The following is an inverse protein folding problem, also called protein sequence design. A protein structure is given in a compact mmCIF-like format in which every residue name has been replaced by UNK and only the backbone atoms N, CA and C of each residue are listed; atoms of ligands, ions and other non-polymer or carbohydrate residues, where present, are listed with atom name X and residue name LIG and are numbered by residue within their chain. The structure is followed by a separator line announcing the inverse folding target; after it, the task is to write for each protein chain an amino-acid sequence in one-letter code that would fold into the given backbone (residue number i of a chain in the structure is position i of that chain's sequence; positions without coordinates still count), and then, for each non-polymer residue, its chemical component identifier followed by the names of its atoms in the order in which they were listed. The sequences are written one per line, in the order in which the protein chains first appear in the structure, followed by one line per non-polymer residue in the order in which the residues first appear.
data_IF_114216182614
#
_entry.id   IF_114216182614
#
_cell.length_a   1.000
_cell.length_b   1.000
_cell.length_c   1.000
_cell.angle_alpha   90.00
_cell.angle_beta   90.00
_cell.angle_gamma   90.00
#
_symmetry.space_group_name_H-M   'P 1'
#
loop_
_entity.id
_entity.type
_entity.pdbx_description
1 polymer ?
#
# COMPACT_ATOMS: atom_id res chain seq x y z
N UNK A 1 -27.44 12.73 -6.12
CA UNK A 1 -27.38 11.38 -5.96
C UNK A 1 -26.48 11.43 -4.28
N UNK A 2 -26.97 11.11 -3.53
CA UNK A 2 -25.87 11.14 -2.28
C UNK A 2 -24.94 10.10 -2.17
N UNK A 3 -23.99 10.54 -1.78
CA UNK A 3 -22.43 9.85 -2.09
C UNK A 3 -22.74 8.83 -0.68
N UNK A 4 -22.78 7.80 -1.05
CA UNK A 4 -22.21 6.74 -0.26
C UNK A 4 -21.52 7.06 1.41
N UNK A 5 -21.36 7.44 2.56
CA UNK A 5 -20.64 7.65 3.64
C UNK A 5 -19.10 6.24 3.80
N UNK A 6 -19.35 5.69 3.12
CA UNK A 6 -18.03 4.30 3.03
C UNK A 6 -17.35 4.56 1.91
N UNK A 7 -17.59 5.14 0.44
CA UNK A 7 -17.03 5.38 -0.51
C UNK A 7 -16.48 6.10 -0.33
N UNK A 8 -17.09 7.21 0.48
CA UNK A 8 -15.83 8.80 0.52
C UNK A 8 -14.66 8.51 1.17
N UNK A 9 -14.84 7.28 2.48
CA UNK A 9 -13.69 6.81 2.79
C UNK A 9 -12.32 5.71 2.60
N UNK A 10 -12.97 4.93 1.62
CA UNK A 10 -12.33 4.33 0.40
C UNK A 10 -11.64 5.37 -0.88
N UNK A 11 -12.34 6.62 -0.94
CA UNK A 11 -11.58 7.32 -1.77
C UNK A 11 -10.24 8.09 -0.64
N UNK A 12 -10.74 8.11 0.27
CA UNK A 12 -9.85 9.36 1.54
C UNK A 12 -8.77 7.96 1.54
N UNK A 13 -8.59 6.55 2.03
CA UNK A 13 -7.76 5.47 1.90
C UNK A 13 -7.11 5.31 1.11
N UNK A 14 -7.46 5.50 -0.12
CA UNK A 14 -7.02 5.09 -1.58
C UNK A 14 -6.33 6.07 -2.01
N UNK A 15 -6.41 7.40 -1.51
CA UNK A 15 -5.35 8.68 -2.07
C UNK A 15 -4.50 8.73 -1.31
N UNK A 16 -4.40 8.17 0.21
CA UNK A 16 -3.15 7.79 1.04
C UNK A 16 -2.11 6.54 1.08
N UNK A 17 -2.53 5.55 0.71
CA UNK A 17 -2.17 4.07 -0.31
C UNK A 17 -1.68 4.33 -1.76
N UNK A 18 -1.96 5.03 -2.56
CA UNK A 18 -1.79 5.34 -3.60
C UNK A 18 -0.29 6.42 -3.62
N UNK A 19 -0.67 7.21 -2.82
CA UNK A 19 0.53 8.06 -2.49
C UNK A 19 1.78 7.62 -1.95
N UNK A 20 1.57 6.26 -2.06
CA UNK A 20 2.80 5.67 -0.90
C UNK A 20 3.51 5.19 -2.05
N UNK A 21 5.21 5.03 -1.95
CA UNK A 21 6.09 4.38 -3.04
C UNK A 21 7.08 5.55 -3.50
N UNK A 22 7.76 5.10 -5.23
CA UNK A 22 8.57 6.20 -5.69
C UNK A 22 7.50 6.76 -6.99
N UNK A 23 6.18 5.91 -7.01
CA UNK A 23 5.75 6.53 -8.25
C UNK A 23 3.96 6.56 -7.65
N UNK A 24 3.73 7.34 -7.27
CA UNK A 24 2.14 7.31 -7.37
C UNK A 24 1.53 6.85 -8.11
N UNK A 25 0.09 6.01 -7.69
CA UNK A 25 -0.96 5.29 -8.31
C UNK A 25 -2.14 6.38 -8.35
N UNK A 26 -2.62 6.24 -9.81
CA UNK A 26 -3.73 6.56 -10.05
C UNK A 26 -5.12 6.33 -8.59
N UNK A 27 -5.40 7.38 -8.30
CA UNK A 27 -6.85 7.23 -7.47
C UNK A 27 -7.83 6.95 -8.66
N UNK A 28 -8.33 5.52 -8.65
CA UNK A 28 -9.30 5.17 -9.48
C UNK A 28 -10.77 4.22 -9.62
N UNK A 29 -11.28 3.46 -9.39
CA UNK A 29 -11.97 2.34 -9.83
C UNK A 29 -11.79 1.29 -9.42
N UNK A 30 -10.36 0.78 -10.06
CA UNK A 30 -9.31 -0.25 -9.98
C UNK A 30 -8.77 -0.59 -8.51
N UNK A 31 -8.27 1.04 -8.37
CA UNK A 31 -7.52 1.36 -6.94
C UNK A 31 -8.80 1.39 -5.66
N UNK A 32 -9.49 1.85 -5.78
CA UNK A 32 -10.59 1.84 -4.92
C UNK A 32 -11.16 0.43 -4.84
N UNK A 33 -11.74 -0.45 -5.76
CA UNK A 33 -11.89 -2.01 -5.63
C UNK A 33 -11.06 -2.99 -4.91
N UNK A 34 -9.26 -2.66 -5.08
CA UNK A 34 -8.38 -3.61 -4.67
C UNK A 34 -8.53 -3.34 -3.11
N UNK A 35 -8.79 -2.24 -2.36
CA UNK A 35 -9.29 -2.05 -1.24
C UNK A 35 -9.92 -2.04 -0.75
N UNK A 36 -11.37 -2.05 -1.43
CA UNK A 36 -12.80 -2.60 -0.74
C UNK A 36 -12.15 -4.37 -0.92
N UNK A 37 -11.88 -5.00 -1.69
CA UNK A 37 -11.15 -6.62 -1.71
C UNK A 37 -10.71 -6.72 -0.23
N UNK A 38 -9.85 -5.82 -0.09
CA UNK A 38 -9.04 -6.52 1.50
C UNK A 38 -9.33 -5.94 2.25
N UNK A 39 -9.81 -4.88 2.41
CA UNK A 39 -10.40 -4.27 3.59
C UNK A 39 -11.57 -4.55 4.39
N UNK A 40 -12.84 -4.85 3.22
CA UNK A 40 -13.69 -5.12 3.41
C UNK A 40 -15.05 -4.59 4.30
N UNK A 41 -15.11 -3.79 4.03
CA UNK A 41 -16.06 -2.67 4.82
C UNK A 41 -15.54 -2.27 6.13
N UNK A 42 -14.66 -2.61 6.74
CA UNK A 42 -14.07 -2.35 7.82
C UNK A 42 -13.47 -0.45 8.07
N UNK A 43 -14.65 0.35 8.50
CA UNK A 43 -14.57 1.76 8.33
C UNK A 43 -13.09 2.42 9.45
N UNK A 44 -12.85 1.85 10.49
CA UNK A 44 -12.08 1.85 11.57
C UNK A 44 -10.81 1.73 10.77
N UNK A 45 -10.41 0.86 10.09
CA UNK A 45 -9.11 0.54 9.38
C UNK A 45 -9.24 1.46 7.88
N UNK A 46 -10.11 2.15 7.50
CA UNK A 46 -9.99 2.68 6.46
C UNK A 46 -9.72 4.28 7.11
N UNK A 47 -10.08 4.74 8.22
CA UNK A 47 -9.57 5.72 9.01
C UNK A 47 -8.42 5.71 9.28
N UNK A 48 -8.38 4.78 9.69
CA UNK A 48 -6.58 4.56 10.51
C UNK A 48 -5.22 4.70 9.45
N UNK A 49 -5.80 4.28 8.09
CA UNK A 49 -4.92 4.67 7.01
C UNK A 49 -4.65 5.58 7.01
N UNK A 50 -5.77 6.52 7.11
CA UNK A 50 -5.46 7.97 6.69
C UNK A 50 -4.72 8.72 7.62
N UNK A 51 -4.36 8.65 9.09
CA UNK A 51 -3.00 8.81 9.88
C UNK A 51 -1.93 8.77 9.26
N UNK A 52 -1.69 7.70 8.25
CA UNK A 52 -0.40 7.61 7.70
C UNK A 52 -0.02 8.77 6.57
N UNK A 53 -0.66 9.91 5.87
CA UNK A 53 -1.07 10.67 5.38
C UNK A 53 0.04 11.80 4.93
N UNK A 54 0.67 12.00 6.15
CA UNK A 54 1.77 13.18 5.92
C UNK A 54 3.05 12.10 6.10
N UNK A 55 3.03 10.74 6.85
CA UNK A 55 4.44 10.49 6.87
C UNK A 55 4.20 8.90 7.03
N UNK A 56 4.74 7.85 5.85
CA UNK A 56 4.27 6.66 5.59
C UNK A 56 4.79 5.81 6.88
N UNK A 57 5.64 6.07 7.47
CA UNK A 57 6.57 5.39 8.51
C UNK A 57 6.75 6.73 10.12
N UNK A 58 5.42 5.79 10.69
CA UNK A 58 5.28 6.22 12.58
C UNK A 58 5.75 5.41 13.45
N UNK A 59 6.38 5.89 14.50
CA UNK A 59 6.31 5.33 15.32
C UNK A 59 4.55 5.29 16.48
N UNK A 60 4.71 4.71 17.69
CA UNK A 60 3.73 4.52 18.29
C UNK A 60 2.88 5.74 18.88
N UNK A 61 3.90 6.28 19.35
CA UNK A 61 4.16 8.27 19.61
C UNK A 61 2.99 8.76 18.81
N UNK A 62 3.44 8.59 17.19
CA UNK A 62 3.61 9.38 16.56
C UNK A 62 1.75 8.86 15.66
N UNK A 63 1.35 7.90 15.91
CA UNK A 63 0.36 6.90 15.44
C UNK A 63 -0.60 7.67 16.15
N UNK A 64 -0.30 7.72 17.57
CA UNK A 64 -1.19 8.33 18.66
C UNK A 64 -1.81 9.41 18.34
N UNK A 65 -1.02 10.55 18.30
CA UNK A 65 -1.04 12.03 17.71
C UNK A 65 -1.59 12.13 16.49
N UNK A 66 -1.30 11.76 15.86
CA UNK A 66 -2.17 11.39 14.14
C UNK A 66 -3.29 11.16 13.96
N UNK A 67 -4.03 9.90 14.43
CA UNK A 67 -4.91 9.34 14.59
C UNK A 67 -5.84 9.86 15.55
N UNK A 68 -5.18 9.84 16.56
CA UNK A 68 -6.07 10.56 18.10
C UNK A 68 -7.04 9.00 18.78
N UNK A 69 -6.07 8.16 18.53
CA UNK A 69 -6.62 6.69 19.12
C UNK A 69 -5.96 6.14 19.97
N UNK A 70 -6.58 5.77 21.04
CA UNK A 70 -6.05 5.33 22.62
C UNK A 70 -4.58 4.41 21.45
N UNK A 71 -3.92 3.85 22.31
CA UNK A 71 -2.42 2.90 22.09
C UNK A 71 -3.33 1.07 21.67
N UNK A 72 -4.16 0.31 22.82
CA UNK A 72 -5.30 -0.67 22.23
C UNK A 72 -5.30 -0.81 20.88
N UNK A 73 -6.10 0.42 20.11
CA UNK A 73 -6.49 0.48 19.21
C UNK A 73 -5.82 0.16 18.30
N UNK A 74 -4.80 1.33 18.35
CA UNK A 74 -3.65 1.40 17.30
C UNK A 74 -2.97 -0.22 17.25
N UNK A 75 -2.68 -0.81 17.96
CA UNK A 75 -2.26 -2.04 17.87
C UNK A 75 -2.83 -3.22 17.40
N UNK A 76 -4.82 -2.94 17.73
CA UNK A 76 -5.41 -3.74 17.03
C UNK A 76 -5.75 -3.87 16.05
N UNK A 77 -5.47 -2.52 14.91
CA UNK A 77 -5.77 -2.14 13.69
C UNK A 77 -4.65 -1.98 12.48
N UNK A 78 -3.25 -1.72 13.66
CA UNK A 78 -2.32 -1.88 12.58
C UNK A 78 -1.97 -3.55 12.67
N UNK A 79 -1.99 -4.17 13.56
CA UNK A 79 -2.24 -5.73 13.27
C UNK A 79 -2.99 -6.66 12.34
N UNK A 80 -4.03 -5.80 12.30
CA UNK A 80 -5.02 -6.43 11.48
C UNK A 80 -4.63 -6.11 9.86
N UNK A 81 -4.07 -4.64 9.71
CA UNK A 81 -3.72 -4.13 8.47
C UNK A 81 -2.62 -4.80 8.16
N UNK A 82 -1.50 -5.29 9.17
CA UNK A 82 -0.47 -6.05 8.25
C UNK A 82 -0.92 -7.41 8.77
N UNK A 83 -1.36 -8.07 8.83
CA UNK A 83 -2.41 -9.55 8.25
C UNK A 83 -2.88 -9.45 7.04
N UNK A 84 -3.17 -8.06 6.53
CA UNK A 84 -3.78 -7.97 5.02
C UNK A 84 -2.79 -7.20 4.31
N UNK A 85 -1.93 -7.14 4.59
CA UNK A 85 -0.27 -6.88 3.95
C UNK A 85 -0.24 -5.00 3.88
N UNK A 86 -1.31 -4.23 4.30
CA UNK A 86 -0.90 -3.05 4.02
C UNK A 86 -0.18 -2.26 5.28
N UNK A 87 0.22 -2.75 6.29
CA UNK A 87 1.18 -1.89 7.38
C UNK A 87 2.50 -3.43 7.44
N UNK A 88 3.35 -2.55 7.39
CA UNK A 88 4.67 -3.30 7.69
C UNK A 88 5.40 -3.15 9.14
N UNK A 89 5.30 -3.22 10.12
CA UNK A 89 5.81 -3.33 11.40
C UNK A 89 7.29 -4.00 11.69
N UNK A 90 7.76 -3.14 12.01
CA UNK A 90 9.03 -3.85 12.72
C UNK A 90 9.92 -2.98 13.64
N UNK A 91 11.36 -3.50 14.59
CA UNK A 91 11.91 -2.79 15.86
C UNK A 91 12.75 -2.12 15.04
N UNK A 92 12.93 -0.47 14.58
CA UNK A 92 14.24 -0.17 14.08
C UNK A 92 15.86 -0.25 14.86
N UNK A 93 16.62 0.14 14.29
CA UNK A 93 17.94 -0.02 14.65
C UNK A 93 18.03 0.39 16.46
N UNK A 94 17.21 0.85 16.53
CA UNK A 94 17.57 1.28 18.34
C UNK A 94 16.15 0.80 18.88
N UNK A 95 15.43 -0.63 18.37
CA UNK A 95 14.88 -1.18 19.13
C UNK A 95 12.99 -0.78 19.23
N UNK A 96 12.75 0.69 18.78
CA UNK A 96 11.82 1.33 18.68
C UNK A 96 11.05 0.74 17.82
N UNK A 97 9.41 0.38 17.84
CA UNK A 97 8.57 0.00 16.92
C UNK A 97 8.23 0.92 15.75
N UNK A 98 8.33 0.84 14.60
CA UNK A 98 7.89 1.57 13.51
C UNK A 98 6.67 0.65 12.33
N UNK A 99 6.19 1.74 12.34
CA UNK A 99 5.02 1.10 11.20
C UNK A 99 4.78 1.85 10.25
N UNK A 100 4.91 0.72 9.13
CA UNK A 100 4.68 1.94 7.81
C UNK A 100 3.75 1.44 6.93
N UNK A 101 3.03 2.05 6.43
CA UNK A 101 1.69 1.95 5.11
C UNK A 101 2.92 1.62 4.25
N UNK A 102 1.84 0.43 3.84
CA UNK A 102 2.92 -0.55 1.91
C UNK A 102 2.51 0.39 0.70
N UNK A 103 3.28 0.37 -0.26
CA UNK A 103 2.30 1.02 -1.59
C UNK A 103 1.91 -0.22 -2.03
N UNK A 104 0.85 -0.01 -2.80
CA UNK A 104 0.21 -1.50 -3.86
C UNK A 104 0.92 -2.09 -4.34
N UNK A 105 1.89 -1.63 -4.51
CA UNK A 105 3.29 -2.47 -5.79
C UNK A 105 4.69 -2.27 -5.66
N UNK A 106 5.47 -2.93 -5.59
CA UNK A 106 7.00 -2.73 -5.49
C UNK A 106 7.22 -2.84 -4.19
N UNK A 107 7.40 -4.17 -3.50
CA UNK A 107 7.44 -4.63 -2.30
C UNK A 107 6.07 -3.93 -1.08
N UNK A 108 5.15 -3.97 -1.56
CA UNK A 108 3.87 -3.70 -1.14
C UNK A 108 2.40 -4.77 -1.05
N UNK A 109 1.66 -4.19 -1.16
CA UNK A 109 0.40 -5.20 -1.05
C UNK A 109 0.32 -6.34 -2.34
N UNK A 110 0.59 -6.18 -3.07
CA UNK A 110 0.55 -7.17 -4.26
C UNK A 110 1.25 -8.56 -4.13
N UNK A 111 2.79 -8.09 -3.68
CA UNK A 111 4.11 -9.03 -3.12
C UNK A 111 3.51 -9.75 -2.30
N UNK A 112 2.89 -8.99 -1.21
CA UNK A 112 2.49 -9.65 -0.15
C UNK A 112 1.46 -10.19 0.07
N UNK A 113 0.36 -10.17 -1.39
CA UNK A 113 -0.69 -11.06 -1.07
C UNK A 113 0.01 -12.48 -2.11
N UNK A 114 0.47 -12.07 -3.02
CA UNK A 114 0.98 -13.64 -3.95
C UNK A 114 2.18 -14.08 -4.01
N UNK A 115 3.17 -14.19 -2.97
CA UNK A 115 4.33 -14.72 -2.62
C UNK A 115 4.09 -15.45 -2.20
N UNK A 116 3.14 -16.16 -1.39
CA UNK A 116 2.59 -16.94 -0.26
C UNK A 116 2.14 -18.05 -0.98
N UNK A 117 1.92 -19.24 -0.15
CA UNK A 117 0.75 -19.87 -0.67
C UNK A 117 -0.73 -19.93 -1.33
N UNK A 118 -1.00 -19.82 -2.30
CA UNK A 118 -2.14 -19.02 -2.97
C UNK A 118 -3.41 -20.19 -3.08
N UNK A 119 -4.66 -19.84 -2.21
CA UNK A 119 -5.67 -20.63 -2.21
C UNK A 119 -6.48 -20.99 -3.33
N UNK A 120 -6.61 -19.79 -4.39
CA UNK A 120 -6.81 -20.04 -5.07
C UNK A 120 -8.60 -19.70 -5.86
N UNK A 121 -9.38 -18.86 -4.03
CA UNK A 121 -10.47 -18.68 -4.18
C UNK A 121 -10.89 -17.17 -5.08
N UNK A 122 -12.32 -17.45 -5.07
CA UNK A 122 -12.93 -16.43 -5.68
C UNK A 122 -12.14 -14.82 -5.90
N UNK A 123 -12.00 -14.47 -4.19
CA UNK A 123 -11.88 -13.24 -3.94
C UNK A 123 -9.97 -12.69 -4.11
N UNK A 124 -9.28 -14.20 -4.10
CA UNK A 124 -7.67 -13.89 -4.51
C UNK A 124 -7.62 -13.89 -6.37
N UNK A 125 -8.48 -14.45 -6.82
CA UNK A 125 -8.66 -14.77 -8.15
C UNK A 125 -9.13 -12.69 -8.68
N UNK A 126 -10.14 -12.64 -7.93
CA UNK A 126 -10.86 -11.20 -8.51
C UNK A 126 -9.39 -9.99 -7.83
N UNK A 127 -8.70 -10.47 -6.70
CA UNK A 127 -8.00 -9.34 -6.58
C UNK A 127 -6.53 -9.57 -7.60
N UNK A 128 -5.86 -10.77 -7.90
CA UNK A 128 -5.12 -10.60 -8.94
C UNK A 128 -5.50 -10.12 -10.62
N UNK A 129 -7.25 -10.27 -10.93
CA UNK A 129 -7.39 -9.43 -11.74
C UNK A 129 -7.24 -7.92 -11.59
N UNK A 130 -7.90 -7.70 -10.37
CA UNK A 130 -7.60 -5.98 -10.06
C UNK A 130 -6.34 -5.52 -10.14
N UNK A 131 -5.39 -6.42 -9.84
CA UNK A 131 -4.14 -6.09 -9.86
C UNK A 131 -3.15 -5.90 -11.28
N UNK A 132 -3.87 -7.19 -12.04
CA UNK A 132 -3.64 -6.74 -13.59
C UNK A 132 -3.98 -5.87 -14.56
N UNK A 133 -5.40 -4.91 -14.16
CA UNK A 133 -5.93 -4.15 -14.12
C UNK A 133 -4.84 -2.69 -13.93
N UNK A 134 -4.60 -2.52 -12.98
CA UNK A 134 -3.59 -1.81 -12.48
C UNK A 134 -2.99 -1.01 -12.99
N UNK A 135 -1.71 -2.69 -13.04
CA UNK A 135 -0.41 -2.99 -14.35
C UNK A 135 -0.23 -1.96 -15.36
N UNK A 136 -1.47 -2.51 -15.91
CA UNK A 136 -2.15 -1.91 -17.50
C UNK A 136 -2.68 -0.53 -17.31
N UNK A 137 -3.10 0.55 -16.11
CA UNK A 137 -3.42 1.38 -16.36
C UNK A 137 -2.14 2.48 -15.50
N UNK A 138 -1.47 1.72 -14.88
CA UNK A 138 -0.11 2.40 -14.97
C UNK A 138 1.29 2.41 -15.80
N UNK A 139 0.83 1.15 -16.89
CA UNK A 139 1.87 1.44 -18.09
C UNK A 139 1.17 2.17 -19.18
N UNK A 140 -0.06 2.60 -19.10
CA UNK A 140 -0.69 3.39 -20.07
C UNK A 140 -0.13 4.89 -19.56
N UNK A 141 -0.37 5.22 -18.41
CA UNK A 141 0.26 6.15 -17.64
C UNK A 141 2.04 6.99 -17.58
N UNK A 142 2.46 6.08 -17.63
CA UNK A 142 3.93 6.14 -17.82
C UNK A 142 4.47 6.03 -19.33
N UNK A 143 3.54 5.80 -20.60
CA UNK A 143 3.78 5.99 -22.02
C UNK A 143 3.07 6.96 -22.46
N UNK A 144 2.55 7.45 -21.59
CA UNK A 144 1.82 8.70 -22.05
C UNK A 144 2.08 10.22 -21.33
N UNK A 145 3.24 9.79 -20.25
CA UNK A 145 3.53 10.90 -19.48
C UNK A 145 5.59 10.61 -20.10
N UNK A 146 5.78 9.93 -20.76
CA UNK A 146 7.12 9.44 -20.63
C UNK A 146 7.91 10.39 -20.69
N UNK A 147 8.26 11.20 -21.54
CA UNK A 147 9.48 12.44 -21.29
C UNK A 147 9.40 12.93 -20.03
N UNK A 148 8.15 13.04 -19.09
CA UNK A 148 8.49 13.61 -17.83
C UNK A 148 8.76 12.16 -16.84
N UNK A 149 8.23 11.05 -16.87
CA UNK A 149 8.66 10.09 -15.93
C UNK A 149 9.87 9.56 -16.09
N UNK A 150 10.43 9.53 -17.22
CA UNK A 150 12.07 8.57 -17.47
C UNK A 150 13.35 9.98 -16.93
N UNK A 151 12.90 10.78 -16.94
CA UNK A 151 14.11 11.67 -16.04
C UNK A 151 14.09 11.35 -14.22
N UNK A 152 12.90 11.38 -13.53
CA UNK A 152 12.67 11.12 -12.34
C UNK A 152 12.77 9.68 -12.50
N UNK A 153 13.17 8.73 -13.56
CA UNK A 153 13.72 7.44 -12.82
C UNK A 153 15.44 7.60 -12.94
N UNK A 154 15.83 7.97 -13.47
CA UNK A 154 17.34 8.25 -14.04
C UNK A 154 17.80 9.05 -12.83
N UNK A 155 16.83 10.44 -11.99
CA UNK A 155 17.31 10.89 -10.90
C UNK A 155 17.47 9.94 -9.62
N UNK A 156 16.87 8.88 -9.60
CA UNK A 156 16.65 7.57 -8.53
C UNK A 156 17.67 7.11 -8.22
N UNK A 157 17.62 6.77 -6.91
CA UNK A 157 18.72 5.41 -6.74
C UNK A 157 18.08 4.25 -7.27
N UNK A 158 18.72 3.19 -7.92
CA UNK A 158 17.76 2.02 -8.52
C UNK A 158 17.02 1.18 -7.23
N UNK A 159 16.19 0.95 -7.95
CA UNK A 159 15.22 0.29 -6.71
C UNK A 159 15.28 -0.96 -6.53
N UNK A 160 16.41 -1.76 -7.74
CA UNK A 160 16.72 -3.38 -7.76
C UNK A 160 18.03 -3.39 -7.92
N UNK A 161 18.87 -4.53 -7.94
CA UNK A 161 20.04 -4.93 -8.16
C UNK A 161 20.16 -5.82 -8.47
N UNK A 162 20.58 -6.20 -9.77
CA UNK A 162 21.41 -7.56 -9.98
C UNK A 162 22.24 -8.10 -9.52
N UNK A 163 22.38 -8.80 -8.37
CA UNK A 163 23.51 -9.54 -7.98
C UNK A 163 24.40 -10.24 -8.78
N UNK A 164 25.26 -10.31 -9.11
CA UNK A 164 25.65 -11.18 -10.29
C UNK A 164 26.09 -12.61 -9.70
N UNK A 165 25.48 -13.62 -9.96
CA UNK A 165 25.97 -14.90 -9.38
C UNK A 165 27.40 -15.36 -9.78
N UNK A 166 28.33 -15.48 -9.10
CA UNK A 166 29.71 -15.92 -8.67
C UNK A 166 29.25 -17.83 -9.13
N UNK A 167 29.21 -17.64 -10.22
CA UNK A 167 29.41 -19.68 -10.36
C UNK A 167 30.95 -19.70 -9.84
N UNK A 168 30.90 -20.12 -8.87
CA UNK A 168 32.11 -21.13 -8.28
C UNK A 168 32.29 -22.22 -9.36
N UNK A 169 33.56 -22.25 -9.99
CA UNK A 169 34.28 -23.04 -10.99
C UNK A 169 34.90 -23.92 -9.88
#
# INVERSE_FOLDING_TARGET
MSENPLDKKYEQAAQVVCSQGMIPFPVNDTTISILKNVIEDDEEELDFICAFRQNSSQTKEQLIESSKLPVEKIERLATGLARKGLIFNQPSSTGIMVYRLLPLMTVGLMEYKFMGELTGDEKERELAELFGKLIVDVRDQVQKNYDDVVPMFEMSPPVDRTVPTLTME
#
